data_IF_637490694316
#
_entry.id   IF_637490694316
#
_cell.length_a   1.000
_cell.length_b   1.000
_cell.length_c   1.000
_cell.angle_alpha   90.00
_cell.angle_beta   90.00
_cell.angle_gamma   90.00
#
_symmetry.space_group_name_H-M   'P 1'
#
loop_
_entity.id
_entity.type
_entity.pdbx_description
1 polymer ?
#
# COMPACT_ATOMS: atom_id res chain seq x y z
N UNK A 1 -29.41 29.26 43.01
CA UNK A 1 -28.27 27.73 42.89
C UNK A 1 -28.23 27.65 41.14
N UNK A 2 -28.67 28.69 40.18
CA UNK A 2 -28.13 29.01 39.19
C UNK A 2 -26.87 29.60 38.71
N UNK A 3 -26.78 30.09 39.40
CA UNK A 3 -25.52 31.43 38.84
C UNK A 3 -24.14 30.40 38.49
N UNK A 4 -24.53 29.27 39.46
CA UNK A 4 -22.63 28.59 39.39
C UNK A 4 -22.49 27.98 38.14
N UNK A 5 -22.96 27.46 37.18
CA UNK A 5 -22.49 27.10 35.95
C UNK A 5 -21.84 28.00 34.87
N UNK A 6 -21.99 29.18 35.01
CA UNK A 6 -21.25 30.40 34.62
C UNK A 6 -19.79 30.40 34.21
N UNK A 7 -19.18 30.24 35.31
CA UNK A 7 -18.19 30.47 35.81
C UNK A 7 -17.55 29.74 34.90
N UNK A 8 -17.24 28.30 34.83
CA UNK A 8 -16.64 26.65 34.55
C UNK A 8 -15.84 26.98 33.21
N UNK A 9 -15.67 28.15 32.39
CA UNK A 9 -15.25 27.91 31.44
C UNK A 9 -14.39 29.04 30.88
N UNK A 10 -13.26 29.66 32.27
CA UNK A 10 -12.22 30.01 31.60
C UNK A 10 -11.17 29.03 31.20
N UNK A 11 -11.32 28.86 30.23
CA UNK A 11 -10.56 27.42 29.31
C UNK A 11 -9.98 28.71 28.72
N UNK A 12 -8.33 28.81 28.90
CA UNK A 12 -7.39 29.90 28.34
C UNK A 12 -7.25 29.57 26.89
N UNK A 13 -7.22 30.72 26.09
CA UNK A 13 -7.76 30.44 24.55
C UNK A 13 -5.99 29.65 24.15
N UNK A 14 -4.68 29.94 25.19
CA UNK A 14 -3.80 29.06 25.00
C UNK A 14 -3.83 27.62 25.34
N UNK A 15 -5.16 27.30 25.72
CA UNK A 15 -5.30 25.50 25.99
C UNK A 15 -6.05 25.17 24.75
N UNK A 16 -6.90 25.82 24.16
CA UNK A 16 -7.85 25.58 23.13
C UNK A 16 -7.54 25.57 21.94
N UNK A 17 -5.97 26.78 21.60
CA UNK A 17 -5.31 26.41 20.31
C UNK A 17 -4.57 25.16 20.44
N UNK A 18 -3.78 24.52 21.53
CA UNK A 18 -2.81 23.74 21.81
C UNK A 18 -3.94 22.35 21.38
N UNK A 19 -5.10 22.33 22.19
CA UNK A 19 -6.09 21.35 21.97
C UNK A 19 -6.28 20.88 20.43
N UNK A 20 -6.88 22.17 19.76
CA UNK A 20 -7.16 22.27 18.48
C UNK A 20 -5.97 21.87 17.12
N UNK A 21 -4.93 22.83 17.91
CA UNK A 21 -3.48 21.67 17.06
C UNK A 21 -3.99 20.38 16.69
N UNK A 22 -3.05 19.78 18.54
CA UNK A 22 -3.10 18.59 18.51
C UNK A 22 -4.27 17.28 18.15
N UNK A 23 -5.36 18.05 17.55
CA UNK A 23 -5.96 17.08 17.47
C UNK A 23 -6.23 17.44 15.76
N UNK A 24 -6.01 18.79 15.16
CA UNK A 24 -5.72 18.67 13.52
C UNK A 24 -4.53 17.69 13.01
N UNK A 25 -3.84 17.60 14.15
CA UNK A 25 -2.47 17.00 13.99
C UNK A 25 -2.94 15.37 13.93
N UNK A 26 -3.51 15.01 14.95
CA UNK A 26 -3.80 13.73 14.79
C UNK A 26 -4.78 12.99 13.70
N UNK A 27 -5.36 13.94 13.08
CA UNK A 27 -6.28 13.96 12.04
C UNK A 27 -5.33 13.43 11.12
N UNK A 28 -4.33 14.56 10.98
CA UNK A 28 -3.27 14.90 9.71
C UNK A 28 -2.54 13.05 9.56
N UNK A 29 -1.87 12.76 10.88
CA UNK A 29 -1.36 11.54 10.98
C UNK A 29 -1.80 10.54 10.68
N UNK A 30 -3.25 10.17 11.56
CA UNK A 30 -4.39 9.46 10.78
C UNK A 30 -4.39 9.07 8.94
N UNK A 31 -4.75 10.41 8.40
CA UNK A 31 -4.83 10.43 7.12
C UNK A 31 -3.37 9.36 6.44
N UNK A 32 -2.29 10.12 7.26
CA UNK A 32 -0.98 9.60 6.72
C UNK A 32 -1.12 8.28 6.61
N UNK A 33 -0.50 7.78 7.79
CA UNK A 33 -1.27 6.29 8.16
C UNK A 33 -2.00 5.77 7.12
N UNK A 34 -3.12 5.48 7.09
CA UNK A 34 -4.25 5.28 6.06
C UNK A 34 -3.95 5.36 4.66
N UNK A 35 -3.09 6.54 4.37
CA UNK A 35 -2.84 6.92 2.95
C UNK A 35 -1.80 6.08 2.62
N UNK A 36 -0.69 5.49 3.62
CA UNK A 36 0.40 4.71 3.28
C UNK A 36 0.05 3.42 3.48
N UNK A 37 -0.70 2.86 3.91
CA UNK A 37 -1.42 1.73 4.19
C UNK A 37 -2.16 1.20 3.27
N UNK A 38 -2.87 2.06 2.66
CA UNK A 38 -3.50 2.02 1.28
C UNK A 38 -2.74 1.99 0.30
N UNK A 39 -1.77 2.79 0.09
CA UNK A 39 -0.84 2.96 -1.37
C UNK A 39 -0.07 1.54 -0.87
N UNK A 40 0.33 1.13 0.32
CA UNK A 40 0.97 -0.33 0.17
C UNK A 40 -0.68 -1.57 -0.76
N UNK A 41 -1.32 -1.47 -0.10
CA UNK A 41 -2.53 -1.95 -0.68
C UNK A 41 -2.55 -1.99 -2.04
N UNK A 42 -2.64 -0.76 -2.50
CA UNK A 42 -2.91 -0.03 -3.67
C UNK A 42 -1.78 -0.75 -4.46
N UNK A 43 -0.67 -0.84 -4.49
CA UNK A 43 0.29 -1.16 -4.88
C UNK A 43 0.53 -2.41 -5.41
N UNK A 44 -0.82 -3.63 -5.56
CA UNK A 44 -1.00 -4.55 -5.69
C UNK A 44 -2.02 -4.72 -6.90
N UNK A 45 -2.55 -3.45 -6.84
CA UNK A 45 -3.67 -3.41 -8.12
C UNK A 45 -3.38 -2.30 -9.11
N UNK A 46 -2.53 -1.50 -9.03
CA UNK A 46 -2.11 -0.46 -10.17
C UNK A 46 -0.57 -0.48 -10.86
N UNK A 47 -0.41 -1.31 -11.85
CA UNK A 47 0.28 -1.77 -12.83
C UNK A 47 1.57 -0.65 -12.39
N UNK A 48 2.76 -0.19 -11.71
CA UNK A 48 4.08 0.04 -12.52
C UNK A 48 5.15 -1.14 -11.61
N UNK A 49 5.52 -1.95 -12.63
CA UNK A 49 6.67 -2.92 -12.72
C UNK A 49 8.05 -2.38 -12.02
N UNK A 50 8.25 -3.37 -10.64
CA UNK A 50 9.94 -3.27 -10.32
C UNK A 50 9.60 -4.32 -8.77
N UNK A 51 10.37 -5.51 -8.52
CA UNK A 51 10.44 -6.58 -8.31
C UNK A 51 10.77 -6.45 -6.45
N UNK A 52 10.08 -5.58 -6.07
CA UNK A 52 9.86 -6.02 -4.23
C UNK A 52 8.92 -7.16 -3.56
N UNK A 53 8.45 -7.76 -4.65
CA UNK A 53 7.60 -9.33 -4.30
C UNK A 53 8.49 -10.49 -3.93
N UNK A 54 7.72 -11.07 -2.77
CA UNK A 54 8.29 -12.41 -2.29
C UNK A 54 8.43 -13.28 -3.36
N UNK A 55 9.71 -13.87 -3.04
CA UNK A 55 10.40 -14.37 -4.66
C UNK A 55 10.03 -16.16 -3.93
N UNK A 56 10.15 -16.54 -5.01
CA UNK A 56 9.98 -18.25 -5.01
C UNK A 56 10.84 -19.07 -4.40
N UNK A 57 12.04 -18.32 -4.27
CA UNK A 57 13.42 -18.86 -3.42
C UNK A 57 12.86 -18.41 -2.01
N UNK A 58 12.56 -17.49 -1.08
CA UNK A 58 12.11 -16.96 -0.15
C UNK A 58 10.89 -17.93 -0.19
N UNK A 59 9.91 -17.87 -0.25
CA UNK A 59 8.68 -18.91 -0.15
C UNK A 59 9.14 -20.50 0.21
N UNK A 60 10.14 -20.88 -0.58
CA UNK A 60 11.02 -22.21 -0.23
C UNK A 60 11.85 -22.07 1.01
N UNK A 61 12.12 -21.10 0.97
CA UNK A 61 12.95 -21.14 2.53
C UNK A 61 11.79 -21.21 3.78
N UNK A 62 11.05 -20.43 3.76
CA UNK A 62 9.97 -20.54 4.87
C UNK A 62 9.25 -21.46 5.37
N UNK A 63 9.27 -22.41 3.69
CA UNK A 63 8.69 -23.77 3.91
C UNK A 63 9.87 -24.65 4.62
N UNK A 64 10.64 -24.58 4.26
CA UNK A 64 11.81 -25.55 4.67
C UNK A 64 12.59 -25.02 6.06
N UNK A 65 12.36 -24.34 6.93
CA UNK A 65 11.83 -23.44 7.92
C UNK A 65 10.98 -23.88 9.21
N UNK A 66 9.55 -24.69 8.83
CA UNK A 66 8.64 -25.24 9.24
C UNK A 66 7.85 -23.69 9.33
N UNK A 67 7.75 -22.82 8.84
CA UNK A 67 7.12 -21.46 9.19
C UNK A 67 6.18 -21.52 8.41
N UNK A 68 5.39 -22.11 7.69
CA UNK A 68 4.24 -22.11 6.66
C UNK A 68 3.87 -23.80 6.16
N UNK A 69 2.80 -24.40 6.06
CA UNK A 69 2.10 -25.53 5.40
C UNK A 69 2.62 -26.27 3.75
N UNK A 70 2.79 -27.36 4.14
CA UNK A 70 2.36 -27.93 2.60
C UNK A 70 1.46 -27.34 1.81
N UNK A 71 0.07 -27.11 2.46
CA UNK A 71 -1.03 -27.08 1.41
C UNK A 71 -0.88 -25.56 1.52
N UNK A 72 -0.21 -24.47 2.26
CA UNK A 72 -0.06 -22.87 2.12
C UNK A 72 1.50 -22.58 1.19
N UNK A 73 1.81 -23.89 1.07
CA UNK A 73 3.78 -23.26 0.20
C UNK A 73 2.94 -23.73 -1.64
N UNK A 74 2.05 -24.83 -1.50
CA UNK A 74 1.41 -24.73 -2.84
C UNK A 74 0.75 -24.00 -3.53
N UNK A 75 -0.41 -23.60 -2.54
CA UNK A 75 -1.21 -22.13 -3.13
C UNK A 75 -0.34 -20.86 -2.84
N UNK A 76 0.69 -20.82 -2.51
CA UNK A 76 1.31 -19.37 -2.54
C UNK A 76 2.15 -19.62 -3.77
N UNK A 77 2.84 -20.43 -4.42
CA UNK A 77 3.81 -21.02 -5.19
C UNK A 77 3.11 -20.82 -6.48
N UNK A 78 1.66 -20.81 -6.46
CA UNK A 78 0.76 -20.95 -7.73
C UNK A 78 0.90 -19.54 -7.86
N UNK A 79 0.38 -18.81 -7.29
CA UNK A 79 -0.02 -17.47 -7.06
C UNK A 79 1.39 -16.71 -7.52
N UNK A 80 2.75 -17.01 -7.32
CA UNK A 80 4.01 -16.39 -8.00
C UNK A 80 4.17 -17.28 -9.10
N UNK A 81 3.67 -17.94 -9.53
CA UNK A 81 3.60 -18.69 -10.84
C UNK A 81 3.01 -18.18 -12.07
N UNK A 82 1.87 -17.60 -11.47
CA UNK A 82 0.96 -16.82 -11.67
C UNK A 82 0.98 -15.40 -12.54
N UNK A 83 1.23 -14.78 -11.54
CA UNK A 83 2.28 -13.07 -11.46
C UNK A 83 3.22 -13.22 -12.33
N UNK A 84 3.99 -14.14 -12.48
CA UNK A 84 5.02 -14.53 -13.14
C UNK A 84 4.95 -14.29 -14.63
N UNK A 85 3.69 -15.33 -15.25
CA UNK A 85 3.12 -15.52 -16.73
C UNK A 85 2.43 -14.45 -17.04
N UNK A 86 1.77 -13.75 -16.17
CA UNK A 86 0.96 -12.58 -16.53
C UNK A 86 2.34 -11.35 -17.04
N UNK A 87 3.22 -11.10 -15.53
CA UNK A 87 4.70 -10.39 -15.97
C UNK A 87 4.86 -10.19 -17.39
N UNK A 88 5.02 -12.36 -17.76
CA UNK A 88 5.89 -12.11 -18.93
C UNK A 88 4.91 -12.02 -20.09
N UNK A 89 3.87 -11.82 -20.30
CA UNK A 89 2.52 -11.80 -21.42
C UNK A 89 2.62 -10.06 -21.42
N UNK A 90 2.48 -9.31 -20.66
CA UNK A 90 2.86 -7.82 -20.86
C UNK A 90 4.13 -7.27 -21.27
N UNK A 91 5.37 -7.92 -21.21
CA UNK A 91 6.48 -7.94 -21.54
C UNK A 91 6.16 -8.18 -23.17
N UNK A 92 5.91 -9.33 -22.93
CA UNK A 92 5.43 -9.36 -24.96
C UNK A 92 4.67 -8.82 -25.74
N UNK A 93 3.83 -8.46 -25.04
CA UNK A 93 2.91 -7.23 -25.65
C UNK A 93 3.60 -6.17 -25.99
N UNK A 94 4.37 -5.72 -24.82
CA UNK A 94 5.13 -4.09 -25.12
C UNK A 94 6.30 -4.22 -26.19
N UNK A 95 6.89 -5.43 -26.17
CA UNK A 95 7.41 -5.71 -27.60
C UNK A 95 6.60 -5.34 -28.85
N UNK A 96 6.05 -6.08 -28.87
CA UNK A 96 5.49 -6.33 -30.30
C UNK A 96 4.48 -5.54 -30.26
N UNK A 97 3.87 -4.58 -29.57
CA UNK A 97 3.46 -3.31 -30.02
C UNK A 97 3.98 -2.10 -30.19
N UNK A 98 5.85 -1.72 -29.92
CA UNK A 98 6.26 -0.65 -29.96
C UNK A 98 6.71 -1.04 -32.09
N UNK A 99 6.47 -1.88 -32.50
CA UNK A 99 7.00 -2.17 -34.04
C UNK A 99 6.43 -1.42 -35.33
N UNK A 100 5.20 -0.32 -34.62
CA UNK A 100 3.99 -0.25 -35.74
C UNK A 100 3.91 1.44 -36.10
N UNK A 101 4.79 1.84 -35.18
CA UNK A 101 4.95 3.77 -35.29
C UNK A 101 5.71 3.96 -35.88
N UNK A 102 6.58 3.63 -37.13
CA UNK A 102 7.73 5.07 -37.42
C UNK A 102 7.09 5.28 -38.68
N UNK A 103 5.91 6.59 -38.78
CA UNK A 103 5.39 6.74 -40.55
C UNK A 103 6.81 7.09 -40.93
N UNK A 104 6.43 6.84 -42.02
CA UNK A 104 7.75 6.54 -43.57
C UNK A 104 7.33 7.66 -44.09
N UNK A 105 8.26 8.92 -43.64
CA UNK A 105 8.19 10.16 -44.24
C UNK A 105 9.08 10.32 -45.43
N UNK A 106 8.73 9.49 -46.40
CA UNK A 106 9.02 9.56 -48.18
C UNK A 106 9.55 11.17 -48.33
#
# INVERSE_FOLDING_TARGET
MLHAYLSAADIPLDKILIASLALVAFVVVGLVVVSQVKKRLASDDEGKGQPGGFTLSDLRALHRNGQMSDEEFERAKGKIIDASKRAAERDKQKRDGDGTTRPNAG
#
